data_IF_744986100834
#
_entry.id   IF_744986100834
#
_cell.length_a   1.000
_cell.length_b   1.000
_cell.length_c   1.000
_cell.angle_alpha   90.00
_cell.angle_beta   90.00
_cell.angle_gamma   90.00
#
_symmetry.space_group_name_H-M   'P 1'
#
loop_
_entity.id
_entity.type
_entity.pdbx_description
1 polymer ?
#
# COMPACT_ATOMS: atom_id res chain seq x y z
N UNK A 1 -43.08 -32.19 -15.07
CA UNK A 1 -42.06 -31.62 -15.94
C UNK A 1 -40.47 -31.14 -15.31
N UNK A 2 -39.75 -31.83 -15.52
CA UNK A 2 -38.29 -31.77 -14.80
C UNK A 2 -37.10 -30.74 -15.45
N UNK A 3 -37.36 -29.57 -15.04
CA UNK A 3 -36.47 -28.56 -15.78
C UNK A 3 -35.16 -29.14 -15.91
N UNK A 4 -34.93 -29.33 -16.58
CA UNK A 4 -33.19 -29.67 -16.93
C UNK A 4 -32.56 -28.21 -16.73
N UNK A 5 -31.89 -28.49 -15.48
CA UNK A 5 -30.96 -27.41 -15.15
C UNK A 5 -29.81 -27.72 -16.03
N UNK A 6 -28.94 -26.79 -16.68
CA UNK A 6 -27.68 -26.28 -17.34
C UNK A 6 -26.95 -26.99 -16.42
N UNK A 7 -25.75 -28.03 -16.23
CA UNK A 7 -25.04 -28.11 -15.44
C UNK A 7 -24.29 -27.01 -16.30
N UNK A 8 -24.28 -26.02 -14.69
CA UNK A 8 -22.76 -24.98 -14.75
C UNK A 8 -21.12 -25.37 -15.26
N UNK A 9 -20.69 -24.60 -16.40
CA UNK A 9 -19.73 -25.42 -16.64
C UNK A 9 -18.28 -24.70 -15.63
N UNK A 10 -17.52 -26.13 -14.95
CA UNK A 10 -16.38 -25.43 -14.19
C UNK A 10 -15.65 -25.10 -14.79
N UNK A 11 -16.11 -23.34 -14.34
CA UNK A 11 -14.57 -22.65 -14.94
C UNK A 11 -13.51 -23.02 -13.85
N UNK A 12 -12.74 -23.28 -14.44
CA UNK A 12 -11.00 -23.53 -13.38
C UNK A 12 -10.76 -22.50 -13.10
N UNK A 13 -10.51 -22.58 -11.34
CA UNK A 13 -10.08 -21.08 -10.36
C UNK A 13 -8.95 -20.85 -11.08
N UNK A 14 -8.10 -21.28 -12.20
CA UNK A 14 -7.16 -20.53 -13.03
C UNK A 14 -7.42 -19.57 -14.13
N UNK A 15 -8.57 -19.55 -14.70
CA UNK A 15 -8.84 -18.61 -15.52
C UNK A 15 -9.05 -17.42 -15.43
N UNK A 16 -8.61 -16.81 -14.07
CA UNK A 16 -9.26 -15.69 -13.70
C UNK A 16 -7.60 -14.92 -13.27
N UNK A 17 -7.19 -13.47 -14.19
CA UNK A 17 -5.98 -13.28 -13.89
C UNK A 17 -5.78 -12.40 -12.60
N UNK A 18 -4.40 -11.47 -12.04
CA UNK A 18 -4.03 -10.41 -11.67
C UNK A 18 -3.24 -10.17 -12.05
N UNK A 19 -2.91 -8.90 -11.88
CA UNK A 19 -2.02 -7.86 -11.74
C UNK A 19 -0.64 -7.77 -10.94
N UNK A 20 0.59 -8.13 -10.88
CA UNK A 20 1.72 -7.70 -10.09
C UNK A 20 1.75 -6.39 -9.33
N UNK A 21 1.96 -6.13 -8.12
CA UNK A 21 2.56 -4.85 -8.37
C UNK A 21 3.19 -3.72 -9.30
N UNK A 22 4.19 -4.48 -10.34
CA UNK A 22 5.00 -4.12 -10.82
C UNK A 22 4.12 -3.90 -12.43
N UNK A 23 3.08 -4.68 -12.89
CA UNK A 23 2.90 -5.00 -13.92
C UNK A 23 1.49 -3.85 -13.77
N UNK A 24 0.91 -3.71 -12.54
CA UNK A 24 -0.05 -1.85 -12.10
C UNK A 24 1.03 -0.46 -12.06
N UNK A 25 2.08 -0.83 -11.71
CA UNK A 25 3.07 0.37 -11.80
C UNK A 25 3.60 0.74 -12.61
N UNK A 26 3.69 -0.65 -13.84
CA UNK A 26 4.00 -0.51 -15.26
C UNK A 26 2.92 0.64 -15.95
N UNK A 27 2.02 -0.14 -15.81
CA UNK A 27 0.23 0.63 -15.86
C UNK A 27 -0.08 2.55 -15.96
N UNK A 28 0.49 2.36 -14.64
CA UNK A 28 0.28 3.58 -13.87
C UNK A 28 1.53 4.92 -14.41
N UNK A 29 2.52 4.51 -14.86
CA UNK A 29 3.44 5.02 -15.62
C UNK A 29 3.11 5.63 -17.13
N UNK A 30 2.37 4.89 -17.63
CA UNK A 30 2.00 4.90 -19.07
C UNK A 30 1.78 6.58 -18.95
N UNK A 31 2.40 6.97 -20.03
CA UNK A 31 2.26 8.93 -20.19
C UNK A 31 0.55 8.66 -21.44
N UNK A 32 -0.55 8.70 -20.70
CA UNK A 32 -1.62 8.57 -21.60
C UNK A 32 -2.81 10.04 -21.12
N UNK A 33 -3.80 10.32 -22.43
CA UNK A 33 -4.33 11.73 -22.30
C UNK A 33 -6.06 10.96 -22.28
N UNK A 34 -6.54 12.41 -21.68
CA UNK A 34 -8.33 12.13 -21.77
C UNK A 34 -8.82 11.32 -21.20
N UNK A 35 -9.36 10.63 -21.92
CA UNK A 35 -10.12 9.45 -21.79
C UNK A 35 -9.58 7.55 -21.12
N UNK A 36 -8.82 7.92 -22.08
CA UNK A 36 -7.69 6.47 -21.52
C UNK A 36 -6.62 6.59 -20.41
N UNK A 37 -6.48 7.46 -20.06
CA UNK A 37 -6.06 8.14 -18.73
C UNK A 37 -6.86 8.10 -17.60
N UNK A 38 -8.02 8.86 -18.01
CA UNK A 38 -9.11 8.25 -16.80
C UNK A 38 -9.32 7.26 -16.63
N UNK A 39 -9.59 6.32 -17.52
CA UNK A 39 -9.81 4.84 -17.67
C UNK A 39 -8.66 3.80 -16.73
N UNK A 40 -7.49 3.97 -17.12
CA UNK A 40 -6.33 3.61 -16.83
C UNK A 40 -6.30 4.17 -15.24
N UNK A 41 -6.09 5.07 -14.55
CA UNK A 41 -6.05 5.85 -12.94
C UNK A 41 -7.24 5.27 -12.54
N UNK A 42 -8.64 4.94 -13.08
CA UNK A 42 -9.45 4.54 -12.03
C UNK A 42 -9.81 3.20 -11.94
N UNK A 43 -8.80 2.37 -12.81
CA UNK A 43 -8.55 0.73 -12.39
C UNK A 43 -7.47 0.51 -11.82
N UNK A 44 -5.88 1.31 -11.62
CA UNK A 44 -5.28 1.62 -10.52
C UNK A 44 -5.72 1.87 -9.83
N UNK A 45 -6.64 2.75 -8.80
CA UNK A 45 -6.83 3.21 -8.09
C UNK A 45 -7.69 1.98 -7.35
N UNK A 46 -8.55 1.40 -8.27
CA UNK A 46 -9.04 -0.03 -7.87
C UNK A 46 -7.86 -0.57 -7.46
N UNK A 47 -7.08 -1.27 -8.03
CA UNK A 47 -6.31 -2.17 -8.18
C UNK A 47 -5.24 -1.79 -6.28
N UNK A 48 -5.74 -0.83 -6.16
CA UNK A 48 -5.12 0.23 -4.64
C UNK A 48 -6.26 0.11 -3.56
N UNK A 49 -7.49 -0.03 -3.44
CA UNK A 49 -8.16 0.15 -2.89
C UNK A 49 -9.34 -1.06 -2.93
N UNK A 50 -9.08 -2.28 -3.37
CA UNK A 50 -9.04 -3.26 -3.99
C UNK A 50 -11.05 -3.21 -4.06
N UNK A 51 -11.93 -1.74 -4.49
CA UNK A 51 -13.26 -1.75 -4.56
C UNK A 51 -13.91 -2.23 -5.57
N UNK A 52 -14.78 -2.79 -6.08
CA UNK A 52 -15.91 -3.03 -7.03
C UNK A 52 -15.73 -2.16 -8.39
N UNK A 53 -15.56 -2.17 -9.13
CA UNK A 53 -15.68 -1.49 -10.16
C UNK A 53 -17.13 -0.26 -10.16
N UNK A 54 -18.50 -1.01 -9.90
CA UNK A 54 -19.69 -0.41 -9.32
C UNK A 54 -19.75 0.59 -8.14
N UNK A 55 -18.48 -0.10 -7.56
CA UNK A 55 -18.09 1.37 -6.45
C UNK A 55 -17.22 2.34 -6.27
N UNK A 56 -16.42 2.09 -7.85
CA UNK A 56 -15.82 3.57 -7.70
C UNK A 56 -16.30 4.86 -7.54
N UNK A 57 -17.03 5.04 -7.88
CA UNK A 57 -17.91 6.21 -7.74
C UNK A 57 -18.18 6.80 -6.60
N UNK A 58 -18.91 5.80 -5.61
CA UNK A 58 -19.00 5.94 -4.58
C UNK A 58 -17.85 6.84 -3.34
N UNK A 59 -16.68 6.67 -4.24
CA UNK A 59 -15.43 6.92 -3.37
C UNK A 59 -15.73 8.61 -3.48
N UNK A 60 -16.52 9.01 -4.38
CA UNK A 60 -16.21 10.35 -4.75
C UNK A 60 -17.15 11.42 -3.28
N UNK A 61 -18.00 10.80 -2.55
CA UNK A 61 -19.10 11.05 -2.10
C UNK A 61 -18.63 10.17 -0.46
N UNK A 62 -17.24 9.64 -0.22
CA UNK A 62 -16.53 8.86 0.90
C UNK A 62 -16.66 9.89 2.02
N UNK A 63 -16.15 9.78 3.06
CA UNK A 63 -15.32 10.39 4.12
C UNK A 63 -14.29 10.45 4.58
N UNK A 64 -13.63 11.06 4.55
CA UNK A 64 -12.01 11.05 4.62
C UNK A 64 -11.57 11.72 6.42
N UNK A 65 -11.06 10.38 6.90
CA UNK A 65 -10.47 10.71 8.38
C UNK A 65 -9.17 10.58 8.25
N UNK A 66 -8.43 11.92 8.78
CA UNK A 66 -6.87 12.28 8.98
C UNK A 66 -6.30 10.80 10.13
N UNK A 67 -5.73 9.79 10.22
CA UNK A 67 -4.97 9.45 11.31
C UNK A 67 -2.84 9.53 11.22
N UNK A 68 -2.57 9.25 12.62
CA UNK A 68 -1.05 10.02 12.60
C UNK A 68 -0.52 9.04 11.49
N UNK A 69 -1.30 8.17 11.16
CA UNK A 69 -0.38 7.11 9.87
C UNK A 69 -0.64 7.32 8.43
N UNK A 70 -1.81 8.28 8.06
CA UNK A 70 -2.18 8.12 6.92
C UNK A 70 -2.95 8.40 7.33
N UNK A 71 -4.08 8.23 5.79
CA UNK A 71 -5.79 8.51 5.65
C UNK A 71 -6.32 7.44 5.19
N UNK A 72 -7.75 7.42 6.04
CA UNK A 72 -8.77 6.61 5.72
C UNK A 72 -9.91 7.06 4.91
N UNK A 73 -10.75 6.65 3.78
CA UNK A 73 -11.60 6.48 3.21
C UNK A 73 -12.96 5.92 3.73
N UNK A 74 -14.07 6.40 4.21
CA UNK A 74 -15.02 5.56 4.65
C UNK A 74 -16.08 5.52 3.32
N UNK A 75 -16.72 4.46 2.72
CA UNK A 75 -17.85 4.14 1.79
C UNK A 75 -18.72 3.26 2.47
N UNK A 76 -19.68 3.51 1.91
CA UNK A 76 -21.37 2.29 1.65
C UNK A 76 -21.50 1.63 0.82
N UNK A 77 -21.09 0.43 0.31
CA UNK A 77 -21.18 -0.32 -0.83
C UNK A 77 -22.26 -0.29 -1.25
N UNK A 78 -22.62 -0.33 -2.69
CA UNK A 78 -24.23 -0.23 -3.31
C UNK A 78 -24.91 -1.47 -2.66
N UNK A 79 -23.98 -3.05 -2.91
CA UNK A 79 -24.41 -3.96 -3.17
C UNK A 79 -24.95 -4.82 -1.90
N UNK A 80 -24.79 -4.16 -0.46
CA UNK A 80 -25.18 -4.95 0.68
C UNK A 80 -25.61 -3.65 1.49
N UNK A 81 -25.25 -2.57 1.15
CA UNK A 81 -24.81 -1.57 2.44
C UNK A 81 -23.65 -0.94 3.58
N UNK A 82 -22.88 -2.39 3.16
CA UNK A 82 -21.79 -2.26 4.49
C UNK A 82 -21.17 -0.75 4.12
N UNK A 83 -20.36 -0.42 5.05
CA UNK A 83 -19.35 0.93 5.67
C UNK A 83 -18.29 -0.32 5.83
N UNK A 84 -17.76 0.50 4.88
CA UNK A 84 -15.99 -0.32 4.52
C UNK A 84 -14.94 1.00 4.63
N UNK A 85 -14.15 0.80 5.41
CA UNK A 85 -13.03 1.21 5.63
C UNK A 85 -11.62 1.28 5.10
N UNK A 86 -10.90 1.96 3.80
CA UNK A 86 -10.08 1.68 2.78
C UNK A 86 -9.06 2.52 3.09
N UNK A 87 -7.60 2.33 3.42
CA UNK A 87 -6.98 3.12 3.85
C UNK A 87 -6.10 3.20 2.08
N UNK A 88 -6.00 4.72 2.36
CA UNK A 88 -5.23 5.30 0.96
C UNK A 88 -3.95 5.17 1.02
N UNK A 89 -3.60 3.95 0.44
CA UNK A 89 -2.15 3.99 0.37
C UNK A 89 -1.48 5.03 -0.86
N UNK A 90 -0.12 5.43 -0.86
CA UNK A 90 0.25 6.66 -1.58
C UNK A 90 -0.11 6.70 -2.41
N UNK A 91 -0.11 5.45 -3.98
CA UNK A 91 -0.81 5.99 -5.35
C UNK A 91 -2.41 6.14 -4.90
N UNK A 92 -2.81 5.52 -4.23
CA UNK A 92 -4.18 5.39 -4.19
C UNK A 92 -4.46 7.41 -3.69
N UNK A 93 -3.56 7.40 -2.74
CA UNK A 93 -4.09 9.16 -2.64
C UNK A 93 -3.89 10.09 -3.19
N UNK A 94 -2.50 9.74 -4.53
CA UNK A 94 -2.24 10.39 -5.40
C UNK A 94 -3.00 10.88 -6.92
N UNK A 95 -3.57 9.25 -6.85
CA UNK A 95 -4.59 9.50 -8.09
C UNK A 95 -5.85 10.25 -7.16
N UNK A 96 -6.35 10.23 -5.89
CA UNK A 96 -7.47 11.04 -5.68
C UNK A 96 -7.41 12.54 -5.36
N UNK A 97 -6.07 13.15 -5.48
CA UNK A 97 -5.62 13.87 -4.74
C UNK A 97 -5.60 14.57 -7.06
N UNK A 98 -5.35 13.89 -7.52
CA UNK A 98 -5.38 14.70 -8.93
C UNK A 98 -6.68 14.80 -9.25
N UNK A 99 -7.82 14.04 -9.30
CA UNK A 99 -9.28 14.39 -9.05
C UNK A 99 -9.96 15.74 -8.36
N UNK A 100 -9.03 15.86 -7.33
CA UNK A 100 -9.24 16.38 -6.12
C UNK A 100 -10.75 15.61 -5.63
N UNK A 101 -10.40 14.70 -5.63
CA UNK A 101 -11.66 13.52 -4.99
C UNK A 101 -12.58 13.38 -5.71
N UNK A 102 -12.83 13.75 -6.90
CA UNK A 102 -13.91 14.03 -7.28
C UNK A 102 -13.16 12.73 -8.84
N UNK A 103 -13.51 11.50 -9.17
CA UNK A 103 -13.06 10.62 -9.98
C UNK A 103 -14.03 10.63 -10.85
N UNK A 104 -13.25 10.70 -12.17
CA UNK A 104 -14.18 10.70 -13.17
C UNK A 104 -14.93 9.83 -13.73
N UNK A 105 -16.51 9.66 -14.35
CA UNK A 105 -17.19 8.48 -14.52
C UNK A 105 -16.85 7.56 -15.70
N UNK A 106 -16.43 6.92 -15.99
CA UNK A 106 -15.86 5.90 -17.17
C UNK A 106 -17.15 4.71 -16.88
N UNK A 107 -17.53 4.65 -18.47
CA UNK A 107 -18.51 3.22 -18.74
C UNK A 107 -17.71 2.03 -18.50
N UNK A 108 -18.20 0.70 -18.32
CA UNK A 108 -18.30 -0.09 -18.29
C UNK A 108 -17.23 -1.23 -19.35
N UNK A 109 -17.95 -0.55 -20.79
CA UNK A 109 -17.16 -0.75 -21.48
C UNK A 109 -16.36 -0.40 -22.44
N UNK A 110 -15.93 1.05 -22.02
CA UNK A 110 -14.79 1.94 -22.34
C UNK A 110 -13.90 1.15 -21.14
N UNK A 111 -14.17 1.97 -19.79
CA UNK A 111 -13.50 0.98 -18.98
C UNK A 111 -12.40 -0.02 -20.04
N UNK A 112 -13.19 -1.38 -19.82
CA UNK A 112 -12.93 -2.48 -20.43
C UNK A 112 -11.26 -2.67 -21.49
N UNK A 113 -12.55 -1.79 -22.58
CA UNK A 113 -11.12 -1.38 -23.67
C UNK A 113 -9.91 -0.54 -23.33
N UNK A 114 -9.97 0.48 -22.63
CA UNK A 114 -8.61 0.91 -22.34
C UNK A 114 -7.65 0.31 -21.07
N UNK A 115 -8.32 -0.57 -20.43
CA UNK A 115 -7.42 -1.30 -19.79
C UNK A 115 -6.78 -2.29 -20.18
N UNK A 116 -7.31 -3.17 -20.80
CA UNK A 116 -6.85 -3.80 -22.31
C UNK A 116 -5.63 -3.23 -23.26
N UNK A 117 -5.66 -2.09 -23.29
CA UNK A 117 -4.69 -0.93 -24.78
C UNK A 117 -3.74 -0.70 -23.80
N UNK A 118 -4.03 -0.38 -22.33
CA UNK A 118 -3.22 0.37 -21.25
C UNK A 118 -2.33 -0.52 -20.59
N UNK A 119 -2.93 -1.95 -20.38
CA UNK A 119 -2.00 -3.23 -20.36
C UNK A 119 -1.07 -3.67 -21.82
N UNK A 120 -1.74 -3.95 -22.71
CA UNK A 120 -0.90 -4.21 -23.86
C UNK A 120 0.42 -3.45 -23.93
N UNK A 121 0.19 -2.01 -23.63
CA UNK A 121 1.24 -0.97 -23.65
C UNK A 121 2.39 -1.05 -22.65
N UNK A 122 1.53 -1.07 -21.27
CA UNK A 122 2.73 -2.13 -20.14
C UNK A 122 3.53 -3.20 -20.36
N UNK A 123 3.26 -3.76 -21.63
CA UNK A 123 4.24 -4.79 -21.73
C UNK A 123 3.08 -5.75 -20.66
N UNK A 124 2.40 -6.42 -20.39
CA UNK A 124 1.19 -7.17 -20.14
C UNK A 124 0.98 -8.42 -20.76
N UNK A 125 2.23 -8.91 -21.17
CA UNK A 125 2.17 -9.91 -23.03
C UNK A 125 2.07 -11.25 -22.94
N UNK A 126 2.58 -11.60 -21.70
CA UNK A 126 2.62 -12.84 -21.04
C UNK A 126 1.64 -13.92 -21.83
N UNK A 127 1.50 -15.54 -22.02
CA UNK A 127 0.81 -16.24 -22.33
C UNK A 127 -0.20 -16.32 -21.13
N UNK A 128 -1.63 -16.53 -21.10
CA UNK A 128 -2.41 -17.81 -20.05
C UNK A 128 -3.14 -18.50 -20.73
N UNK A 129 -3.41 -19.87 -20.16
CA UNK A 129 -3.97 -20.95 -20.64
C UNK A 129 -5.69 -20.37 -20.11
N UNK A 130 -7.08 -20.87 -20.94
CA UNK A 130 -7.90 -20.46 -20.30
C UNK A 130 -8.65 -21.80 -20.44
N UNK A 131 -9.29 -22.72 -19.55
CA UNK A 131 -9.60 -23.68 -19.89
C UNK A 131 -11.46 -23.96 -20.05
N UNK A 132 -11.99 -24.22 -20.57
CA UNK A 132 -13.40 -24.50 -21.08
C UNK A 132 -13.73 -25.42 -20.36
N UNK A 133 -14.52 -26.09 -19.19
CA UNK A 133 -14.82 -27.40 -19.13
C UNK A 133 -16.66 -27.33 -19.65
N UNK A 134 -17.17 -27.79 -20.84
CA UNK A 134 -18.64 -27.76 -21.32
C UNK A 134 -18.56 -29.46 -21.25
N UNK A 135 -18.71 -30.04 -20.09
CA UNK A 135 -19.26 -31.34 -19.62
C UNK A 135 -18.81 -31.98 -20.76
N UNK A 136 -18.61 -32.29 -21.79
CA UNK A 136 -18.17 -33.66 -22.89
C UNK A 136 -16.70 -32.89 -23.43
N UNK A 137 -16.50 -31.47 -23.24
CA UNK A 137 -15.20 -31.04 -23.98
C UNK A 137 -14.87 -29.84 -23.07
N UNK A 138 -13.23 -30.53 -22.99
CA UNK A 138 -12.67 -29.71 -22.64
C UNK A 138 -12.25 -28.62 -23.93
N UNK A 139 -11.47 -27.45 -23.81
CA UNK A 139 -11.07 -26.37 -24.29
C UNK A 139 -10.08 -25.83 -23.89
N UNK A 140 -8.85 -25.79 -24.37
CA UNK A 140 -8.02 -24.61 -24.03
C UNK A 140 -7.51 -23.83 -24.88
N UNK A 141 -7.72 -22.45 -24.42
CA UNK A 141 -7.40 -21.29 -25.20
C UNK A 141 -6.64 -20.07 -24.48
N UNK A 142 -5.65 -20.11 -25.43
CA UNK A 142 -4.32 -19.14 -24.68
C UNK A 142 -4.50 -18.09 -25.49
N UNK A 143 -4.02 -16.89 -24.47
CA UNK A 143 -4.61 -15.80 -24.54
C UNK A 143 -3.28 -14.76 -23.95
N UNK A 144 -2.98 -13.57 -24.55
CA UNK A 144 -2.35 -12.63 -24.04
C UNK A 144 -3.03 -12.34 -22.43
N UNK A 145 -1.53 -11.78 -21.64
CA UNK A 145 -2.42 -11.55 -20.07
C UNK A 145 -3.65 -10.25 -20.40
N UNK A 146 -2.87 -9.32 -20.97
CA UNK A 146 -3.55 -7.79 -20.84
C UNK A 146 -4.97 -8.14 -21.50
N UNK A 147 -5.38 -9.38 -22.55
CA UNK A 147 -6.86 -9.55 -23.08
C UNK A 147 -7.86 -10.18 -22.08
N UNK A 148 -7.35 -10.65 -21.15
CA UNK A 148 -7.90 -11.14 -20.03
C UNK A 148 -8.16 -10.12 -18.72
N UNK A 149 -7.96 -8.82 -18.42
CA UNK A 149 -7.92 -7.83 -17.97
C UNK A 149 -9.30 -7.30 -18.06
N UNK A 150 -10.16 -7.49 -16.90
CA UNK A 150 -11.12 -7.80 -16.10
C UNK A 150 -11.84 -6.46 -15.50
N UNK A 151 -12.73 -5.79 -15.04
CA UNK A 151 -13.47 -4.88 -14.22
C UNK A 151 -13.03 -5.60 -13.14
N UNK A 152 -13.45 -6.71 -12.47
CA UNK A 152 -12.73 -7.93 -11.51
C UNK A 152 -11.00 -7.97 -10.94
N UNK A 153 -10.52 -7.59 -12.04
CA UNK A 153 -8.88 -8.01 -12.47
C UNK A 153 -8.37 -6.82 -10.82
N UNK A 154 -8.84 -5.33 -11.14
CA UNK A 154 -8.04 -4.86 -10.23
C UNK A 154 -8.35 -5.07 -8.96
N UNK A 155 -9.71 -5.87 -8.31
CA UNK A 155 -9.98 -5.59 -6.74
C UNK A 155 -9.44 -7.68 -6.51
N UNK A 156 -8.99 -8.37 -7.69
CA UNK A 156 -7.97 -9.68 -7.59
C UNK A 156 -6.64 -9.04 -7.50
N UNK A 157 -5.97 -7.89 -7.90
CA UNK A 157 -4.70 -7.90 -7.84
C UNK A 157 -4.62 -7.30 -6.47
N UNK A 158 -5.70 -6.43 -5.91
CA UNK A 158 -5.45 -5.93 -4.58
C UNK A 158 -5.07 -6.67 -3.60
N UNK A 159 -6.10 -7.93 -3.58
CA UNK A 159 -6.22 -8.72 -2.10
C UNK A 159 -5.31 -9.83 -2.66
N UNK A 160 -4.72 -9.95 -4.07
CA UNK A 160 -3.40 -11.15 -3.93
C UNK A 160 -2.24 -10.55 -3.44
N UNK A 161 -1.95 -9.21 -4.08
CA UNK A 161 -1.01 -8.15 -3.86
C UNK A 161 -1.11 -7.95 -2.54
N UNK A 162 -1.60 -7.80 -1.58
CA UNK A 162 -1.99 -7.67 -0.29
C UNK A 162 -1.49 -8.71 0.57
N UNK A 163 -2.19 -9.56 -0.01
CA UNK A 163 -2.22 -11.17 0.57
C UNK A 163 -0.50 -11.53 0.69
N UNK A 164 0.10 -11.23 -0.75
CA UNK A 164 1.75 -11.38 -0.92
C UNK A 164 2.47 -10.77 0.36
N UNK A 165 1.80 -9.50 0.78
CA UNK A 165 2.49 -8.38 1.51
C UNK A 165 2.47 -9.06 3.23
N UNK A 166 1.83 -10.67 3.45
CA UNK A 166 1.79 -10.73 4.58
C UNK A 166 0.25 -10.23 5.10
N UNK A 167 -0.53 -9.16 4.58
CA UNK A 167 -1.55 -9.06 5.14
C UNK A 167 -2.95 -10.25 5.65
N UNK A 168 -2.99 -10.11 6.55
CA UNK A 168 -4.21 -10.81 7.06
C UNK A 168 -5.46 -11.01 6.39
N UNK A 169 -6.20 -12.50 5.87
CA UNK A 169 -7.32 -12.30 4.70
C UNK A 169 -8.48 -11.68 5.83
N UNK A 170 -9.00 -11.59 7.22
CA UNK A 170 -10.36 -11.00 7.57
C UNK A 170 -9.73 -9.55 7.47
N UNK A 171 -8.91 -8.83 7.39
CA UNK A 171 -8.26 -7.53 7.26
C UNK A 171 -8.53 -7.54 6.40
N UNK A 172 -8.64 -7.65 5.00
CA UNK A 172 -8.53 -7.89 3.54
C UNK A 172 -10.13 -7.90 3.06
N UNK A 173 -11.01 -8.61 3.69
CA UNK A 173 -12.23 -8.82 4.01
C UNK A 173 -12.99 -7.77 4.34
N UNK A 174 -12.61 -7.15 5.22
CA UNK A 174 -12.96 -6.19 6.25
C UNK A 174 -13.47 -4.60 4.67
N UNK A 175 -11.78 -4.53 4.68
CA UNK A 175 -11.58 -3.24 3.59
C UNK A 175 -12.42 -3.44 1.84
N UNK A 176 -12.52 -4.89 1.78
CA UNK A 176 -13.44 -5.05 0.60
C UNK A 176 -14.61 -5.60 0.61
N UNK A 177 -14.99 -6.16 1.69
CA UNK A 177 -16.66 -5.87 2.02
C UNK A 177 -17.05 -7.33 1.42
N UNK A 178 -15.79 -8.03 1.53
CA UNK A 178 -16.46 -9.34 1.56
C UNK A 178 -17.00 -10.07 3.02
N UNK A 179 -18.28 -10.92 3.21
CA UNK A 179 -18.96 -11.21 3.97
C UNK A 179 -18.31 -12.56 4.08
N UNK A 180 -18.15 -13.34 3.29
CA UNK A 180 -17.44 -14.80 3.42
C UNK A 180 -16.29 -15.55 2.80
N UNK A 181 -15.61 -16.61 3.46
CA UNK A 181 -14.30 -16.55 2.85
C UNK A 181 -14.82 -17.12 1.38
N UNK A 182 -15.44 -18.15 1.24
CA UNK A 182 -15.78 -18.75 -0.15
C UNK A 182 -15.77 -17.79 -1.02
N UNK A 183 -16.41 -16.49 -0.40
CA UNK A 183 -16.43 -15.43 -1.49
C UNK A 183 -15.26 -14.51 -2.15
N UNK A 184 -14.58 -14.60 -1.03
CA UNK A 184 -13.02 -14.03 -1.32
C UNK A 184 -12.00 -14.61 -1.69
N UNK A 185 -12.26 -15.98 -1.01
CA UNK A 185 -10.75 -16.91 -1.95
C UNK A 185 -11.24 -16.93 -3.88
N UNK A 186 -12.06 -16.29 -4.15
CA UNK A 186 -12.41 -16.55 -5.68
C UNK A 186 -11.39 -15.37 -6.10
N UNK A 187 -10.86 -14.15 -5.13
CA UNK A 187 -10.12 -13.10 -5.89
C UNK A 187 -8.76 -13.56 -5.02
N UNK A 188 -8.76 -14.22 -4.22
CA UNK A 188 -7.02 -14.44 -3.56
C UNK A 188 -6.40 -15.66 -4.40
N UNK A 189 -5.36 -15.17 -5.23
CA UNK A 189 -5.02 -15.94 -6.36
C UNK A 189 -3.49 -15.96 -6.26
N UNK A 190 -3.40 -16.47 -5.06
CA UNK A 190 -1.98 -16.91 -4.42
C UNK A 190 -1.53 -18.08 -4.56
N UNK A 191 -0.14 -18.67 -5.41
CA UNK A 191 -0.02 -20.07 -5.49
C UNK A 191 0.52 -20.61 -4.16
N UNK A 192 0.64 -22.25 -4.03
CA UNK A 192 1.36 -22.47 -3.24
C UNK A 192 2.54 -22.38 -2.96
N UNK A 193 3.76 -21.75 -3.80
CA UNK A 193 4.91 -21.42 -3.75
C UNK A 193 4.87 -20.03 -3.21
N UNK A 194 4.00 -19.12 -3.63
CA UNK A 194 3.89 -17.82 -3.04
C UNK A 194 3.67 -18.02 -1.36
N UNK A 195 2.79 -18.59 -1.35
CA UNK A 195 2.55 -18.85 0.23
C UNK A 195 3.42 -19.58 0.95
N UNK A 196 4.13 -20.49 0.47
CA UNK A 196 5.57 -21.09 1.24
C UNK A 196 7.06 -19.99 1.26
N UNK A 197 7.01 -18.98 0.23
CA UNK A 197 8.22 -18.05 0.46
C UNK A 197 7.34 -17.15 1.50
N UNK A 198 6.73 -16.59 1.36
CA UNK A 198 5.47 -15.86 2.70
C UNK A 198 5.89 -16.33 3.63
N UNK A 199 5.77 -17.40 4.10
CA UNK A 199 6.15 -17.97 5.19
C UNK A 199 7.70 -18.42 5.48
N UNK A 200 8.54 -18.70 4.96
CA UNK A 200 10.24 -18.18 4.85
C UNK A 200 10.20 -16.94 5.32
N UNK A 201 9.70 -15.51 4.48
CA UNK A 201 10.24 -14.36 4.89
C UNK A 201 9.98 -14.17 6.09
N UNK A 202 8.43 -14.46 6.57
CA UNK A 202 8.08 -14.13 7.64
C UNK A 202 8.60 -15.01 8.81
N UNK A 203 9.42 -16.27 9.16
CA UNK A 203 10.29 -16.46 9.46
C UNK A 203 11.55 -15.86 10.09
N UNK A 204 12.25 -15.46 8.70
CA UNK A 204 13.22 -14.97 8.99
C UNK A 204 13.36 -14.01 9.36
N UNK A 205 12.21 -13.16 8.89
CA UNK A 205 12.30 -11.78 10.08
C UNK A 205 12.35 -11.69 11.64
N UNK A 206 11.17 -12.84 11.66
CA UNK A 206 11.70 -13.33 13.19
C UNK A 206 12.84 -13.61 13.47
N UNK A 207 13.66 -14.32 12.96
CA UNK A 207 14.72 -14.60 13.65
C UNK A 207 16.01 -13.73 13.43
N UNK A 208 15.65 -12.45 12.44
CA UNK A 208 16.45 -11.57 12.65
C UNK A 208 16.23 -10.49 13.85
N UNK A 209 14.71 -10.31 14.09
CA UNK A 209 14.22 -9.24 15.16
C UNK A 209 14.84 -10.37 16.99
N UNK A 210 14.46 -11.40 16.76
CA UNK A 210 14.94 -12.10 17.70
C UNK A 210 16.87 -12.37 18.23
N UNK A 211 17.62 -11.79 17.19
CA UNK A 211 19.13 -11.30 17.10
C UNK A 211 19.44 -10.42 17.17
N UNK A 212 18.28 -9.32 17.19
CA UNK A 212 18.98 -7.94 17.14
C UNK A 212 18.63 -7.85 18.69
N UNK A 213 17.56 -8.35 19.43
CA UNK A 213 17.19 -8.57 20.50
C UNK A 213 18.53 -9.05 21.16
N UNK A 214 18.79 -10.10 21.08
CA UNK A 214 19.94 -10.67 21.78
C UNK A 214 21.15 -10.16 21.60
N UNK A 215 21.60 -9.00 20.82
CA UNK A 215 22.89 -8.49 20.59
C UNK A 215 22.45 -7.42 21.22
N UNK A 216 21.17 -7.18 22.05
CA UNK A 216 21.15 -5.30 22.49
C UNK A 216 21.46 -5.96 23.92
N UNK A 217 21.14 -7.51 24.09
CA UNK A 217 20.84 -8.06 25.41
C UNK A 217 22.43 -8.50 26.25
N UNK A 218 23.07 -8.78 25.31
CA UNK A 218 24.90 -9.47 25.15
C UNK A 218 25.20 -7.82 26.15
N UNK A 219 25.26 -6.78 25.67
CA UNK A 219 25.73 -5.65 26.75
C UNK A 219 25.17 -5.95 28.25
N UNK A 220 25.39 -6.77 29.27
CA UNK A 220 25.60 -6.61 30.19
C UNK A 220 26.71 -5.88 31.02
N UNK A 221 27.03 -5.11 31.72
CA UNK A 221 28.38 -4.68 32.50
C UNK A 221 28.59 -6.21 33.22
N UNK A 222 29.77 -6.63 33.60
CA UNK A 222 29.91 -7.21 35.29
C UNK A 222 30.61 -6.63 35.85
N UNK A 223 29.53 -5.73 36.80
CA UNK A 223 29.98 -4.59 37.96
C UNK A 223 28.53 -4.18 38.17
N UNK A 224 28.51 -4.59 39.48
CA UNK A 224 27.42 -3.51 40.35
C UNK A 224 27.24 -2.14 40.60
N UNK A 225 27.61 -1.53 39.68
CA UNK A 225 27.72 0.15 39.59
C UNK A 225 27.04 0.41 38.35
N UNK A 226 25.53 0.92 38.85
CA UNK A 226 24.30 1.14 38.21
C UNK A 226 23.34 0.60 37.36
N UNK A 227 22.61 -0.39 38.13
CA UNK A 227 21.50 -0.87 37.75
C UNK A 227 20.23 0.25 37.52
N UNK A 228 20.32 1.45 37.69
CA UNK A 228 19.63 2.84 37.69
C UNK A 228 19.81 3.16 36.66
N UNK A 229 20.86 3.19 36.06
CA UNK A 229 21.32 4.08 34.98
C UNK A 229 21.52 3.29 33.60
N UNK A 230 21.37 1.34 33.88
CA UNK A 230 21.11 0.62 32.95
C UNK A 230 19.74 0.42 32.20
N UNK A 231 18.76 0.81 33.60
CA UNK A 231 17.40 0.74 33.28
C UNK A 231 17.02 2.33 32.75
N UNK A 232 17.78 3.07 33.29
CA UNK A 232 17.48 4.11 32.12
C UNK A 232 17.88 4.32 30.78
N UNK A 233 18.75 3.98 30.59
CA UNK A 233 19.41 3.55 29.19
C UNK A 233 18.36 2.86 28.37
N UNK A 234 18.43 1.55 29.18
CA UNK A 234 17.56 0.79 28.30
C UNK A 234 15.75 0.88 28.33
N UNK A 235 15.29 2.21 29.20
CA UNK A 235 13.97 2.91 28.43
C UNK A 235 14.16 3.88 27.82
N UNK A 236 15.36 4.29 27.52
CA UNK A 236 15.74 5.27 26.77
C UNK A 236 15.91 4.59 24.87
N UNK A 237 16.53 3.57 25.13
CA UNK A 237 16.41 2.43 24.03
C UNK A 237 15.30 2.11 23.40
N UNK A 238 14.70 1.52 24.43
CA UNK A 238 13.12 0.89 24.31
C UNK A 238 12.05 1.91 23.91
N UNK A 239 12.28 3.00 23.45
CA UNK A 239 11.46 4.24 23.55
C UNK A 239 12.12 4.48 21.94
N UNK A 240 13.43 4.78 22.09
CA UNK A 240 14.35 5.29 20.64
C UNK A 240 14.12 3.85 19.63
N UNK A 241 14.41 2.64 19.95
CA UNK A 241 13.66 1.68 19.07
C UNK A 241 12.30 1.52 18.44
N UNK A 242 11.16 1.96 19.82
CA UNK A 242 9.48 2.37 18.81
C UNK A 242 9.78 3.63 18.52
N UNK A 243 10.67 4.39 18.23
CA UNK A 243 10.61 5.62 17.11
C UNK A 243 11.54 5.70 16.02
N UNK A 244 12.77 4.35 15.71
CA UNK A 244 13.18 4.87 14.84
C UNK A 244 12.72 3.54 14.08
N UNK A 245 11.60 2.94 14.44
CA UNK A 245 10.72 2.05 13.11
C UNK A 245 9.33 2.82 12.71
N UNK A 246 9.12 3.51 13.52
CA UNK A 246 8.68 5.40 12.73
C UNK A 246 9.23 5.90 12.23
N UNK A 247 10.23 6.19 12.49
CA UNK A 247 11.46 7.43 11.52
C UNK A 247 11.73 6.66 10.18
N UNK A 248 12.07 5.63 10.07
CA UNK A 248 12.35 4.42 8.80
C UNK A 248 11.33 4.36 8.09
N UNK A 249 10.00 3.93 8.68
CA UNK A 249 8.61 4.17 7.58
C UNK A 249 8.16 5.42 6.76
N UNK A 250 8.88 6.86 8.08
CA UNK A 250 8.70 8.22 7.34
C UNK A 250 9.60 8.75 6.24
N UNK A 251 11.14 8.13 6.36
CA UNK A 251 12.38 8.72 5.58
C UNK A 251 13.11 7.75 4.64
N UNK A 252 12.47 6.00 4.82
CA UNK A 252 13.30 5.52 3.95
C UNK A 252 12.54 5.21 2.60
N UNK A 253 11.75 5.44 1.66
CA UNK A 253 11.27 5.24 0.42
C UNK A 253 11.53 6.05 -0.41
N UNK A 254 12.54 5.76 -1.55
CA UNK A 254 13.19 6.29 -2.34
C UNK A 254 14.18 6.99 -2.45
N UNK A 255 15.59 6.76 -3.04
CA UNK A 255 16.33 7.01 -3.50
C UNK A 255 15.89 8.31 -4.73
N UNK A 256 15.70 9.42 -4.25
CA UNK A 256 16.56 10.50 -5.37
C UNK A 256 16.00 11.87 -4.29
N UNK A 257 17.65 12.53 -4.60
CA UNK A 257 17.92 13.90 -3.43
C UNK A 257 17.93 13.40 -2.15
N UNK A 258 18.58 13.47 -1.51
CA UNK A 258 18.85 13.36 -0.19
C UNK A 258 19.60 15.13 0.18
N UNK A 259 18.73 15.96 0.95
CA UNK A 259 19.18 17.18 1.38
C UNK A 259 19.22 16.87 2.57
N UNK A 260 20.55 17.64 2.85
CA UNK A 260 21.66 17.89 4.20
C UNK A 260 21.08 19.14 4.79
N UNK A 261 21.20 18.81 6.39
CA UNK A 261 20.54 19.72 7.11
C UNK A 261 21.28 19.81 8.44
N UNK A 262 21.68 21.12 8.86
CA UNK A 262 22.44 21.17 10.29
C UNK A 262 21.52 21.87 11.26
N UNK A 263 21.64 21.90 12.50
CA UNK A 263 20.67 21.92 13.79
C UNK A 263 21.32 23.19 14.38
N UNK A 264 20.62 24.37 14.19
CA UNK A 264 21.97 25.61 14.70
C UNK A 264 21.84 25.07 16.05
N UNK A 265 22.60 25.01 17.20
CA UNK A 265 22.40 24.97 18.49
C UNK A 265 22.78 26.17 19.33
N UNK A 266 23.08 27.29 18.61
CA UNK A 266 23.02 28.65 19.49
C UNK A 266 21.50 29.23 19.12
N UNK A 267 20.76 28.55 18.53
CA UNK A 267 19.91 29.35 18.60
C UNK A 267 18.82 29.27 20.09
N UNK A 268 18.21 29.91 20.68
CA UNK A 268 17.48 29.87 21.97
C UNK A 268 15.58 29.29 21.75
N UNK A 269 15.36 27.88 21.58
CA UNK A 269 14.21 27.44 20.81
C UNK A 269 13.07 27.63 21.59
N UNK A 270 13.00 28.19 23.62
CA UNK A 270 12.39 28.57 24.09
C UNK A 270 11.63 29.74 23.48
N UNK A 271 12.19 30.74 23.00
CA UNK A 271 11.68 32.15 22.24
C UNK A 271 11.13 31.77 21.18
N UNK A 272 10.31 30.60 20.42
CA UNK A 272 9.59 30.13 19.22
C UNK A 272 8.44 29.16 19.66
N UNK A 273 7.33 29.70 19.58
CA UNK A 273 6.52 28.46 19.45
C UNK A 273 5.92 27.27 18.71
N UNK A 274 6.84 26.03 19.16
CA UNK A 274 6.99 25.09 18.81
C UNK A 274 5.98 24.08 19.57
N UNK A 275 5.57 23.06 18.38
CA UNK A 275 4.77 22.21 18.88
C UNK A 275 5.33 21.16 19.40
N UNK A 276 4.83 19.97 19.99
CA UNK A 276 5.46 18.25 20.39
C UNK A 276 6.24 18.14 19.15
N UNK A 277 5.44 17.69 17.97
CA UNK A 277 6.39 17.22 17.16
C UNK A 277 7.37 17.92 16.54
N UNK A 278 7.64 19.26 16.54
CA UNK A 278 9.16 20.20 16.37
C UNK A 278 10.22 19.79 17.41
N UNK A 279 9.59 19.59 18.44
CA UNK A 279 10.79 19.30 19.89
C UNK A 279 10.77 18.48 19.62
N UNK A 280 10.24 17.36 19.57
CA UNK A 280 10.60 15.82 19.42
C UNK A 280 11.61 15.42 18.61
N UNK A 281 11.39 16.11 17.35
CA UNK A 281 12.30 16.22 16.22
C UNK A 281 13.75 16.70 16.04
N UNK A 282 13.70 18.15 16.92
CA UNK A 282 15.12 18.98 16.90
C UNK A 282 15.65 17.79 18.22
N UNK A 283 15.32 17.76 19.23
CA UNK A 283 15.59 16.73 20.04
C UNK A 283 16.58 15.52 20.00
N UNK A 284 16.08 14.90 18.70
CA UNK A 284 15.98 13.31 18.40
C UNK A 284 17.29 13.35 17.22
N UNK A 285 16.98 14.33 16.52
CA UNK A 285 18.15 15.10 15.03
C UNK A 285 19.47 15.26 16.00
N UNK A 286 20.46 14.67 15.14
CA UNK A 286 22.19 14.99 15.09
C UNK A 286 22.15 16.52 14.75
N UNK A 287 23.13 17.16 15.23
CA UNK A 287 23.60 18.42 14.69
C UNK A 287 23.81 18.31 13.16
N UNK A 288 24.10 17.67 12.01
CA UNK A 288 23.65 17.24 10.83
C UNK A 288 22.86 16.04 10.53
N UNK A 289 21.63 16.59 9.66
CA UNK A 289 20.86 15.07 9.54
C UNK A 289 20.51 15.38 8.07
N UNK A 290 20.71 13.93 7.45
CA UNK A 290 19.97 13.92 6.08
C UNK A 290 18.43 13.42 5.69
N UNK A 291 17.74 14.27 5.09
CA UNK A 291 16.39 13.83 4.41
C UNK A 291 16.13 13.70 2.96
N UNK A 292 15.48 12.09 3.04
CA UNK A 292 15.63 12.10 1.25
C UNK A 292 14.07 12.73 0.70
N UNK A 293 13.74 12.25 0.09
CA UNK A 293 11.97 13.05 -0.19
C UNK A 293 11.17 12.77 1.20
N UNK A 294 11.00 14.01 1.83
CA UNK A 294 10.19 14.37 3.00
C UNK A 294 8.52 14.51 1.96
N UNK A 295 7.90 13.83 3.30
CA UNK A 295 6.83 13.83 2.90
C UNK A 295 5.93 14.99 3.22
N UNK A 296 5.04 15.80 3.17
CA UNK A 296 4.22 17.19 3.36
C UNK A 296 4.29 17.44 4.13
N UNK A 297 4.26 17.12 5.36
CA UNK A 297 4.27 17.33 6.80
C UNK A 297 5.49 17.66 7.01
N UNK A 298 6.45 16.94 6.74
CA UNK A 298 7.87 16.95 7.65
C UNK A 298 8.24 17.82 6.31
N UNK A 299 8.10 18.07 5.11
CA UNK A 299 8.21 19.35 4.75
C UNK A 299 8.10 20.76 4.94
N UNK A 300 6.54 21.09 5.71
CA UNK A 300 6.21 22.01 6.03
C UNK A 300 6.71 22.69 7.67
N UNK A 301 7.20 21.38 8.32
CA UNK A 301 7.76 21.39 9.70
C UNK A 301 9.40 22.03 9.47
N UNK A 302 10.19 21.60 8.44
CA UNK A 302 11.01 21.45 7.70
C UNK A 302 11.80 23.36 7.01
N UNK A 303 10.56 23.53 6.42
CA UNK A 303 10.56 25.18 6.20
C UNK A 303 10.26 26.25 7.10
N UNK A 304 8.99 25.55 8.00
CA UNK A 304 9.24 26.57 9.62
C UNK A 304 10.76 26.50 10.25
N UNK A 305 11.32 25.69 10.07
CA UNK A 305 12.56 25.24 11.25
C UNK A 305 13.24 26.29 10.49
N UNK A 306 13.33 26.18 9.10
CA UNK A 306 14.36 26.84 8.07
C UNK A 306 14.07 28.15 8.25
N UNK A 307 12.94 28.66 8.36
CA UNK A 307 12.47 30.11 8.35
C UNK A 307 12.66 30.96 9.98
N UNK A 308 12.44 29.91 10.50
CA UNK A 308 12.94 30.68 12.21
C UNK A 308 14.76 30.20 12.44
N UNK A 309 15.45 30.34 11.76
CA UNK A 309 16.82 29.95 11.32
C UNK A 309 17.33 28.64 12.76
N UNK A 310 16.57 27.61 13.24
CA UNK A 310 16.51 26.75 13.78
C UNK A 310 17.45 25.60 12.79
N UNK A 311 17.07 25.62 12.05
CA UNK A 311 17.49 24.59 11.04
C UNK A 311 18.42 25.31 9.57
N UNK A 312 19.42 25.21 9.45
CA UNK A 312 19.96 25.51 7.97
C UNK A 312 20.16 24.30 7.50
N UNK A 313 20.11 24.54 5.47
CA UNK A 313 20.96 23.66 4.91
C UNK A 313 21.91 23.94 4.02
N UNK A 314 22.68 22.25 4.67
CA UNK A 314 24.05 22.59 4.40
C UNK A 314 24.24 22.28 2.84
N UNK A 315 25.70 23.09 2.24
CA UNK A 315 25.56 22.80 0.98
C UNK A 315 26.31 21.73 0.01
#
# INVERSE_FOLDING_TARGET
>A
LNQYKKPKSREGDDNEIYLSEEEVSRMYALELKGLEEKARDVFVLQCWTGQRFSDMQLLNNGTIKDFDNGKILEIVQKKRAHKVSIPLLPIALEILEKYNYQLPKVRENTMLKYIKEAGQKAGIIGKHIVTEDRGSKITNTTYCRYELIGTHTGRRSFISNMLKRGYDSHILMRITGHTTEMAFKKYAKISSEDAANLMLETEASKIDQANKIKQSNDIVPSSNENIAEAISKGIEAGLKHKNDIAYDLLFNSQESNIESYGIDRDVDISQFDLNKNELDFLNRSMDNFEVGTPSLKVRKMLNKLLELGIVVRLK
#
